data_IF_942166899061
#
_entry.id   IF_942166899061
#
_cell.length_a   1.000
_cell.length_b   1.000
_cell.length_c   1.000
_cell.angle_alpha   90.00
_cell.angle_beta   90.00
_cell.angle_gamma   90.00
#
_symmetry.space_group_name_H-M   'P 1'
#
loop_
_entity.id
_entity.type
_entity.pdbx_description
1 polymer ?
#
# COMPACT_ATOMS: atom_id res chain seq x y z
N UNK A 1 -11.96 -3.37 -41.72
CA UNK A 1 -11.85 -3.30 -40.09
C UNK A 1 -9.66 -2.28 -39.90
N UNK A 2 -9.61 -1.61 -39.81
CA UNK A 2 -8.40 -0.96 -39.16
C UNK A 2 -7.86 -1.25 -38.05
N UNK A 3 -6.58 -2.47 -38.29
CA UNK A 3 -6.12 -2.27 -37.22
C UNK A 3 -5.83 -1.56 -36.09
N UNK A 4 -5.99 -1.43 -35.37
CA UNK A 4 -5.91 -0.16 -34.66
C UNK A 4 -4.75 -1.05 -33.69
N UNK A 5 -3.32 -0.43 -34.00
CA UNK A 5 -2.04 -0.58 -33.32
C UNK A 5 -2.03 0.11 -32.05
N UNK A 6 -1.94 -1.47 -30.90
CA UNK A 6 -2.00 -1.08 -29.90
C UNK A 6 -0.99 0.04 -29.23
N UNK A 7 -0.93 0.89 -28.58
CA UNK A 7 0.30 1.85 -27.72
C UNK A 7 0.95 1.41 -26.99
N UNK A 8 2.14 0.81 -27.01
CA UNK A 8 3.48 0.28 -26.52
C UNK A 8 3.29 0.70 -24.98
N UNK A 9 3.21 0.16 -23.97
CA UNK A 9 3.80 0.35 -22.24
C UNK A 9 4.54 -0.33 -21.78
N UNK A 10 5.62 0.25 -21.39
CA UNK A 10 7.32 -0.06 -20.58
C UNK A 10 6.80 -0.09 -19.19
N UNK A 11 6.29 -0.89 -18.58
CA UNK A 11 6.39 -1.20 -16.80
C UNK A 11 7.33 -1.48 -16.29
N UNK A 12 7.68 -0.43 -15.22
CA UNK A 12 8.91 -0.99 -14.57
C UNK A 12 8.29 -0.90 -12.90
N UNK A 13 8.92 -2.28 -12.60
CA UNK A 13 8.41 -2.17 -10.56
C UNK A 13 9.44 -2.50 -10.11
N UNK A 14 9.37 -2.44 -8.84
CA UNK A 14 10.68 -3.03 -7.54
C UNK A 14 10.04 -4.17 -7.47
N UNK A 15 8.96 -5.02 -8.02
CA UNK A 15 9.29 -6.11 -7.92
C UNK A 15 8.45 -6.81 -9.00
N UNK A 16 7.97 -8.52 -8.44
CA UNK A 16 6.84 -8.76 -8.68
C UNK A 16 5.34 -8.82 -8.31
N UNK A 17 4.98 -9.76 -8.23
CA UNK A 17 3.40 -9.64 -7.61
C UNK A 17 4.01 -10.03 -5.99
N UNK A 18 4.79 -10.08 -5.72
CA UNK A 18 4.78 -10.85 -4.12
C UNK A 18 5.19 -9.36 -3.53
N UNK A 19 5.69 -8.30 -4.50
CA UNK A 19 5.78 -7.32 -3.98
C UNK A 19 4.54 -6.73 -3.28
N UNK A 20 4.29 -5.86 -2.24
CA UNK A 20 2.90 -5.44 -2.25
C UNK A 20 2.73 -4.05 -2.88
N UNK A 21 3.55 -3.06 -3.00
CA UNK A 21 3.65 -1.92 -3.34
C UNK A 21 3.90 -1.67 -5.27
N UNK A 22 4.42 -2.90 -5.67
CA UNK A 22 4.25 -3.22 -7.22
C UNK A 22 3.35 -3.66 -7.48
N UNK A 23 2.30 -4.86 -6.78
CA UNK A 23 1.32 -5.47 -6.70
C UNK A 23 -0.08 -4.51 -6.76
N UNK A 24 0.20 -3.73 -6.01
CA UNK A 24 -1.00 -2.35 -5.50
C UNK A 24 -0.82 -1.21 -6.48
N UNK A 25 0.09 -0.53 -6.72
CA UNK A 25 0.28 0.60 -7.44
C UNK A 25 0.81 0.54 -9.13
N UNK A 26 0.76 -1.20 -9.30
CA UNK A 26 1.30 -1.12 -11.01
C UNK A 26 0.74 -2.45 -11.53
N UNK A 27 1.00 -3.43 -10.77
CA UNK A 27 0.41 -4.53 -11.85
C UNK A 27 -0.78 -5.34 -11.43
N UNK A 28 -1.65 -4.42 -10.40
CA UNK A 28 -3.13 -4.63 -10.95
C UNK A 28 -3.53 -3.59 -12.15
N UNK A 29 -3.15 -2.94 -12.31
CA UNK A 29 -3.72 -1.67 -13.33
C UNK A 29 -3.37 -3.01 -14.50
N UNK A 30 -2.89 -3.72 -15.28
CA UNK A 30 -2.63 -4.46 -17.03
C UNK A 30 -3.34 -4.52 -17.06
N UNK A 31 -4.07 -5.41 -16.71
CA UNK A 31 -5.72 -6.01 -17.49
C UNK A 31 -6.35 -5.00 -17.82
N UNK A 32 -6.61 -3.36 -16.97
CA UNK A 32 -7.06 -2.29 -17.13
C UNK A 32 -6.61 -1.70 -18.28
N UNK A 33 -5.35 -1.62 -18.63
CA UNK A 33 -4.52 -0.75 -19.31
C UNK A 33 -4.73 -1.77 -20.75
N UNK A 34 -4.65 -3.27 -20.74
CA UNK A 34 -4.73 -3.61 -22.23
C UNK A 34 -6.30 -3.85 -22.56
N UNK A 35 -7.34 -3.71 -21.30
CA UNK A 35 -8.57 -2.97 -22.19
C UNK A 35 -8.78 -1.72 -22.61
N UNK A 36 -7.89 -0.75 -22.36
CA UNK A 36 -7.54 0.31 -22.79
C UNK A 36 -6.77 0.80 -24.27
N UNK A 37 -6.66 -0.38 -24.85
CA UNK A 37 -6.00 -0.87 -26.20
C UNK A 37 -4.31 -0.41 -25.98
N UNK A 38 -3.45 -0.41 -24.78
CA UNK A 38 -2.29 -0.30 -24.52
C UNK A 38 -1.77 -2.12 -24.28
N UNK A 39 -0.27 -2.57 -24.78
CA UNK A 39 0.29 -3.69 -25.17
C UNK A 39 1.13 -3.19 -23.94
N UNK A 40 1.29 -3.68 -22.74
CA UNK A 40 2.15 -3.87 -21.34
C UNK A 40 3.40 -4.38 -21.66
N UNK A 41 4.14 -4.22 -21.05
CA UNK A 41 5.87 -5.12 -21.09
C UNK A 41 5.84 -4.94 -20.01
N UNK A 42 6.05 -5.51 -18.83
CA UNK A 42 6.42 -5.76 -17.50
C UNK A 42 7.51 -5.90 -17.45
N UNK A 43 8.64 -5.19 -16.75
CA UNK A 43 10.25 -5.49 -16.09
C UNK A 43 10.51 -5.59 -14.78
N UNK A 44 10.18 -6.30 -13.88
CA UNK A 44 10.57 -6.29 -12.62
C UNK A 44 11.86 -5.76 -11.86
N UNK A 45 12.25 -4.94 -11.39
CA UNK A 45 13.81 -4.95 -10.76
C UNK A 45 14.48 -5.94 -10.07
N UNK A 46 13.69 -6.52 -9.37
CA UNK A 46 14.57 -8.22 -8.93
C UNK A 46 13.67 -8.66 -8.27
N UNK A 47 13.71 -10.15 -8.29
CA UNK A 47 12.45 -10.66 -7.29
C UNK A 47 13.59 -10.78 -6.27
N UNK A 48 12.00 -11.54 -5.01
CA UNK A 48 12.68 -11.57 -3.79
C UNK A 48 14.50 -11.70 -3.40
N UNK A 49 14.40 -10.94 -2.43
CA UNK A 49 16.00 -11.19 -1.67
C UNK A 49 15.82 -12.97 -0.88
N UNK A 50 16.58 -13.71 -1.75
CA UNK A 50 16.68 -15.07 -1.40
C UNK A 50 17.05 -15.15 -0.03
N UNK A 51 16.60 -16.50 1.23
CA UNK A 51 16.72 -16.49 2.50
C UNK A 51 17.53 -16.96 2.64
N UNK A 52 18.70 -17.91 2.16
CA UNK A 52 19.57 -18.50 2.33
C UNK A 52 21.19 -17.46 1.65
N UNK A 53 22.40 -17.28 3.11
CA UNK A 53 23.48 -16.75 2.69
C UNK A 53 24.09 -17.18 1.22
N UNK A 54 24.23 -18.07 0.74
CA UNK A 54 25.01 -18.31 -0.53
C UNK A 54 24.12 -17.64 -1.87
N UNK A 55 23.27 -17.48 -1.47
CA UNK A 55 21.97 -16.34 -2.52
C UNK A 55 22.37 -15.32 -2.28
N UNK A 56 22.48 -15.20 -1.53
CA UNK A 56 22.21 -13.50 -1.03
C UNK A 56 23.83 -13.17 -1.80
N UNK A 57 25.14 -13.99 -1.26
CA UNK A 57 26.21 -13.18 -1.76
C UNK A 57 26.78 -13.35 -3.05
N UNK A 58 26.08 -14.57 -3.76
CA UNK A 58 26.83 -14.92 -5.18
C UNK A 58 25.55 -14.57 -6.06
N UNK A 59 24.38 -15.20 -6.09
CA UNK A 59 23.22 -15.36 -7.24
C UNK A 59 22.24 -14.02 -7.16
N UNK A 60 22.10 -13.08 -5.97
CA UNK A 60 21.50 -12.05 -6.15
C UNK A 60 22.24 -10.80 -6.21
N UNK A 61 23.75 -10.69 -5.91
CA UNK A 61 24.41 -9.38 -7.25
C UNK A 61 24.56 -10.25 -8.59
N UNK A 62 24.15 -10.97 -9.01
CA UNK A 62 24.24 -11.43 -10.62
C UNK A 62 22.75 -11.12 -11.14
N UNK A 63 22.13 -11.65 -10.28
CA UNK A 63 20.69 -11.18 -10.67
C UNK A 63 20.01 -9.81 -10.88
N UNK A 64 21.16 -8.70 -9.87
CA UNK A 64 21.15 -7.61 -9.82
C UNK A 64 21.18 -6.84 -10.77
N UNK A 65 22.51 -7.50 -11.38
CA UNK A 65 22.96 -6.66 -12.80
C UNK A 65 22.14 -7.05 -13.92
N UNK A 66 21.63 -8.54 -13.84
CA UNK A 66 20.95 -9.10 -15.16
C UNK A 66 19.69 -8.08 -15.07
N UNK A 67 19.24 -8.08 -14.44
CA UNK A 67 17.81 -7.33 -13.92
C UNK A 67 17.83 -5.44 -14.57
N UNK A 68 18.68 -5.01 -14.28
CA UNK A 68 18.76 -3.94 -14.18
C UNK A 68 19.75 -3.50 -15.88
N UNK A 69 19.92 -4.79 -16.76
CA UNK A 69 20.45 -5.28 -17.85
C UNK A 69 19.30 -5.12 -18.89
N UNK A 70 18.38 -5.99 -18.62
CA UNK A 70 17.06 -6.11 -19.05
C UNK A 70 16.62 -4.85 -18.81
N UNK A 71 16.52 -3.90 -17.98
CA UNK A 71 15.52 -2.45 -17.88
C UNK A 71 16.57 -1.75 -18.96
N UNK A 72 17.70 -1.77 -18.68
CA UNK A 72 18.58 -1.07 -20.09
C UNK A 72 18.15 -1.01 -21.80
N UNK A 73 17.84 -2.73 -21.67
CA UNK A 73 17.63 -3.16 -22.75
C UNK A 73 16.37 -2.91 -23.17
N UNK A 74 15.60 -3.01 -22.60
CA UNK A 74 14.31 -2.36 -22.87
C UNK A 74 13.88 -1.00 -23.03
N UNK A 75 14.32 -0.15 -22.20
CA UNK A 75 14.11 1.01 -22.63
C UNK A 75 15.29 1.31 -23.81
N UNK A 76 16.24 0.95 -23.83
CA UNK A 76 17.07 1.23 -25.34
C UNK A 76 16.65 1.04 -26.56
N UNK A 77 16.30 -0.33 -26.77
CA UNK A 77 15.73 -1.03 -28.15
C UNK A 77 14.30 -1.43 -27.93
N UNK A 78 13.87 -1.05 -26.91
CA UNK A 78 12.11 -1.15 -27.43
C UNK A 78 11.24 0.24 -27.38
N UNK A 79 10.25 -0.48 -28.31
CA UNK A 79 9.32 0.92 -29.08
C UNK A 79 7.91 1.19 -27.64
N UNK A 80 8.33 2.07 -27.67
CA UNK A 80 7.14 2.52 -26.34
C UNK A 80 6.33 3.86 -26.29
N UNK A 81 5.36 3.91 -26.60
CA UNK A 81 4.93 5.42 -26.62
C UNK A 81 4.46 5.88 -24.90
N UNK A 82 4.66 5.25 -24.21
CA UNK A 82 4.86 5.74 -22.38
C UNK A 82 5.40 4.61 -21.43
N UNK A 83 6.68 5.22 -20.51
CA UNK A 83 7.11 4.22 -19.69
C UNK A 83 6.30 4.66 -18.37
N UNK A 84 5.80 3.61 -17.35
CA UNK A 84 5.67 3.68 -16.19
C UNK A 84 6.47 3.05 -15.33
N UNK A 85 6.87 3.97 -14.05
CA UNK A 85 7.78 3.61 -13.49
C UNK A 85 7.75 3.34 -11.77
N UNK A 86 7.25 2.54 -11.64
CA UNK A 86 6.88 2.40 -9.93
C UNK A 86 8.15 2.22 -8.91
N UNK A 87 8.86 2.96 -8.16
CA UNK A 87 9.48 2.65 -6.96
C UNK A 87 10.91 2.80 -7.52
N UNK A 88 11.51 2.68 -8.43
CA UNK A 88 12.52 2.22 -9.64
C UNK A 88 13.43 3.31 -9.43
N UNK A 89 14.75 3.53 -9.44
CA UNK A 89 15.51 4.43 -10.12
C UNK A 89 16.19 4.27 -10.75
N UNK A 90 16.37 4.57 -12.62
CA UNK A 90 16.68 4.30 -13.83
C UNK A 90 18.11 5.48 -14.07
N UNK A 91 19.24 5.46 -14.61
CA UNK A 91 20.36 6.00 -14.62
C UNK A 91 19.72 7.37 -15.17
N UNK A 92 20.58 8.53 -15.27
CA UNK A 92 20.55 9.72 -16.28
C UNK A 92 20.50 9.86 -17.50
N UNK A 93 21.96 8.78 -18.01
CA UNK A 93 21.65 8.32 -19.08
C UNK A 93 20.11 7.87 -19.63
N UNK A 94 19.76 6.68 -19.13
CA UNK A 94 18.67 6.24 -19.32
C UNK A 94 17.46 7.61 -20.10
N UNK A 95 17.34 8.05 -18.87
CA UNK A 95 16.18 9.24 -18.33
C UNK A 95 16.53 10.33 -20.09
N UNK A 96 18.14 10.40 -20.21
CA UNK A 96 18.19 11.55 -21.24
C UNK A 96 17.98 10.70 -22.63
N UNK A 97 17.99 9.18 -22.63
CA UNK A 97 17.81 8.45 -23.77
C UNK A 97 16.39 8.35 -24.05
N UNK A 98 15.21 8.21 -23.07
CA UNK A 98 13.83 8.49 -23.28
C UNK A 98 13.68 10.09 -23.72
N UNK A 99 13.92 11.25 -23.18
CA UNK A 99 13.89 12.09 -23.75
C UNK A 99 14.09 12.70 -25.02
N UNK A 100 15.18 12.16 -25.39
CA UNK A 100 15.89 11.89 -27.46
C UNK A 100 14.85 11.47 -27.78
N UNK A 101 14.40 10.24 -27.34
CA UNK A 101 13.36 9.35 -28.06
C UNK A 101 11.54 10.19 -28.04
N UNK A 102 11.76 10.91 -27.13
CA UNK A 102 10.06 11.94 -26.83
C UNK A 102 9.29 10.96 -26.01
N UNK A 103 9.84 9.91 -25.75
CA UNK A 103 9.23 9.18 -24.87
C UNK A 103 8.84 9.44 -23.65
N UNK A 104 7.56 9.61 -23.04
CA UNK A 104 7.24 10.43 -21.92
C UNK A 104 7.15 9.26 -20.58
N UNK A 105 7.57 9.72 -19.44
CA UNK A 105 7.37 8.58 -18.52
C UNK A 105 6.91 9.26 -17.58
N UNK A 106 6.04 8.22 -16.22
CA UNK A 106 5.26 8.77 -15.24
C UNK A 106 6.68 7.89 -13.67
N UNK A 107 6.50 8.78 -13.02
CA UNK A 107 7.30 8.20 -11.84
C UNK A 107 6.01 7.81 -10.94
N UNK A 108 5.82 6.98 -10.23
CA UNK A 108 4.97 6.44 -8.95
C UNK A 108 5.93 5.73 -7.93
N UNK A 109 5.36 6.52 -6.39
CA UNK A 109 5.69 6.11 -5.45
C UNK A 109 4.96 6.49 -4.05
N UNK A 110 4.92 5.44 -3.51
CA UNK A 110 3.83 5.24 -2.44
C UNK A 110 4.06 5.64 -1.02
N UNK A 111 5.69 5.40 -0.56
CA UNK A 111 6.25 5.51 0.40
C UNK A 111 7.44 6.68 0.47
N UNK A 112 7.67 7.01 1.59
CA UNK A 112 9.25 8.15 1.40
C UNK A 112 10.36 7.47 1.41
N UNK A 113 10.61 6.84 0.31
CA UNK A 113 12.09 5.89 -0.39
C UNK A 113 12.82 6.55 -0.01
N UNK A 114 12.70 8.20 -0.09
CA UNK A 114 14.05 8.81 0.47
C UNK A 114 14.54 8.81 1.18
N UNK A 115 13.76 8.64 2.53
CA UNK A 115 14.25 9.04 3.88
C UNK A 115 14.78 6.98 3.94
N UNK A 116 15.73 6.85 3.82
CA UNK A 116 16.52 5.69 4.43
C UNK A 116 18.12 5.72 5.18
N UNK A 117 18.43 5.50 6.42
CA UNK A 117 19.62 6.14 6.90
C UNK A 117 20.25 5.23 6.26
N UNK A 118 20.23 3.91 5.68
CA UNK A 118 21.12 3.21 5.27
C UNK A 118 21.49 3.43 3.65
N UNK A 119 20.50 3.96 3.38
CA UNK A 119 20.72 4.46 1.67
C UNK A 119 20.28 5.84 1.44
N UNK A 120 21.54 6.66 2.26
CA UNK A 120 21.74 7.96 1.96
C UNK A 120 21.32 8.58 0.52
N UNK A 121 22.04 8.18 -0.58
CA UNK A 121 21.40 8.03 -1.77
C UNK A 121 20.38 8.33 -2.69
N UNK A 122 19.45 7.19 -1.88
CA UNK A 122 18.06 7.79 -2.48
C UNK A 122 17.29 8.51 -2.49
N UNK A 123 17.59 9.88 -1.38
CA UNK A 123 17.09 10.92 -1.58
C UNK A 123 17.18 11.54 -2.84
N UNK A 124 18.74 11.82 -3.20
CA UNK A 124 19.23 12.30 -4.50
C UNK A 124 18.37 11.37 -5.83
N UNK A 125 18.97 10.27 -5.77
CA UNK A 125 18.20 9.21 -6.61
C UNK A 125 16.49 9.55 -7.30
N UNK A 126 15.97 9.73 -5.92
CA UNK A 126 14.49 10.27 -6.30
C UNK A 126 14.13 11.59 -6.60
N UNK A 127 14.89 12.17 -6.10
CA UNK A 127 14.96 13.98 -6.60
C UNK A 127 15.41 13.77 -8.27
N UNK A 128 16.18 13.01 -8.54
CA UNK A 128 15.93 12.51 -10.05
C UNK A 128 15.19 12.21 -10.54
N UNK A 129 14.57 11.03 -10.30
CA UNK A 129 13.52 11.02 -10.83
C UNK A 129 12.33 11.56 -10.56
N UNK A 130 12.30 12.38 -9.87
CA UNK A 130 11.07 13.53 -9.56
C UNK A 130 10.99 14.51 -10.67
N UNK A 131 12.28 15.11 -10.53
CA UNK A 131 12.68 16.11 -11.37
C UNK A 131 12.49 15.84 -13.15
N UNK A 132 12.69 14.72 -13.39
CA UNK A 132 12.92 14.76 -15.28
C UNK A 132 11.35 13.69 -15.00
N UNK A 133 10.85 13.31 -14.61
CA UNK A 133 9.52 12.43 -15.43
C UNK A 133 8.83 13.53 -15.67
N UNK A 134 7.62 13.13 -16.51
CA UNK A 134 6.51 14.11 -16.87
C UNK A 134 5.05 14.62 -16.32
N UNK A 135 5.35 13.18 -15.49
CA UNK A 135 4.78 13.13 -14.71
C UNK A 135 4.86 12.70 -13.06
N UNK A 136 4.54 12.98 -12.11
CA UNK A 136 4.96 12.31 -10.65
C UNK A 136 3.69 12.08 -10.35
N UNK A 137 3.70 10.31 -9.55
CA UNK A 137 1.92 10.37 -8.95
C UNK A 137 2.47 9.51 -7.67
N UNK A 138 2.14 9.90 -6.16
CA UNK A 138 2.17 10.21 -4.97
C UNK A 138 1.46 9.19 -4.49
N UNK A 139 1.26 8.48 -3.52
CA UNK A 139 0.09 8.10 -2.44
C UNK A 139 -0.59 9.06 -1.68
N UNK A 140 -0.06 10.33 -0.58
CA UNK A 140 -0.37 10.73 0.03
C UNK A 140 0.19 12.09 -0.24
N UNK A 141 -0.67 13.55 0.18
CA UNK A 141 0.04 14.53 -0.06
C UNK A 141 0.55 14.88 1.11
N UNK A 142 1.23 14.18 2.45
CA UNK A 142 2.73 14.35 2.85
C UNK A 142 3.78 13.99 1.84
N UNK A 143 3.64 13.19 0.51
CA UNK A 143 4.85 13.31 -0.27
C UNK A 143 4.74 14.83 -1.33
N UNK A 144 3.89 15.15 -1.24
CA UNK A 144 3.80 16.50 -2.21
C UNK A 144 5.15 17.68 -1.80
N UNK A 145 5.38 17.85 -0.85
CA UNK A 145 6.25 19.15 -0.13
C UNK A 145 7.81 18.19 -0.90
N UNK A 146 8.15 16.77 -0.67
CA UNK A 146 8.72 16.66 -1.27
C UNK A 146 9.75 16.98 -2.88
N UNK A 147 7.98 16.44 -4.14
CA UNK A 147 7.58 16.96 -5.21
C UNK A 147 8.17 18.01 -5.48
N UNK A 148 7.52 19.26 -4.68
CA UNK A 148 7.13 20.21 -4.94
C UNK A 148 8.74 21.25 -4.70
N UNK A 149 9.92 20.70 -3.95
CA UNK A 149 10.91 21.19 -3.68
C UNK A 149 11.57 20.62 -4.68
N UNK A 150 11.57 20.19 -5.51
CA UNK A 150 12.13 19.62 -6.82
C UNK A 150 11.48 20.42 -8.36
N UNK A 151 10.62 21.22 -8.65
CA UNK A 151 9.66 21.80 -9.24
C UNK A 151 8.41 21.25 -9.97
N UNK A 152 7.98 19.89 -9.36
CA UNK A 152 7.53 19.30 -9.32
C UNK A 152 5.55 19.18 -8.68
N UNK A 153 4.95 19.57 -9.58
CA UNK A 153 3.27 19.41 -8.15
C UNK A 153 2.87 17.43 -8.96
N UNK A 154 2.90 17.12 -7.79
CA UNK A 154 2.36 15.39 -8.57
C UNK A 154 0.60 15.35 -8.27
N UNK A 155 0.49 14.36 -8.94
CA UNK A 155 -0.74 14.05 -8.75
C UNK A 155 -0.97 12.75 -7.67
N UNK A 156 -2.27 13.02 -7.18
CA UNK A 156 -2.52 12.19 -5.67
C UNK A 156 -3.44 11.10 -5.93
N UNK A 157 -3.19 9.74 -6.26
CA UNK A 157 -3.87 8.45 -6.31
C UNK A 157 -3.27 7.87 -4.84
N UNK A 158 -4.17 7.89 -3.76
CA UNK A 158 -3.86 7.10 -3.09
C UNK A 158 -4.09 5.46 -3.39
N UNK A 159 -3.69 4.79 -2.11
CA UNK A 159 -3.36 3.29 -2.91
C UNK A 159 -4.65 2.74 -3.04
N UNK A 160 -4.82 2.15 -4.11
CA UNK A 160 -6.25 1.21 -4.20
C UNK A 160 -6.84 -0.13 -3.78
N UNK A 161 -8.24 -0.24 -3.46
CA UNK A 161 -8.16 -1.44 -2.94
C UNK A 161 -8.83 -2.13 -4.08
N UNK A 162 -8.54 -3.78 -3.81
CA UNK A 162 -9.29 -4.45 -4.59
C UNK A 162 -11.25 -5.14 -3.59
N UNK A 163 -11.40 -3.76 -4.56
CA UNK A 163 -12.97 -4.39 -3.75
C UNK A 163 -14.41 -5.00 -3.93
N UNK A 164 -13.96 -5.78 -5.29
CA UNK A 164 -13.86 -7.02 -5.72
C UNK A 164 -13.57 -8.37 -4.74
N UNK A 165 -12.48 -8.34 -4.17
CA UNK A 165 -11.66 -9.51 -3.82
C UNK A 165 -11.64 -9.40 -2.39
N UNK A 166 -11.51 -8.04 -1.52
CA UNK A 166 -11.82 -8.20 -0.69
C UNK A 166 -13.16 -7.08 -0.02
N UNK A 167 -13.86 -8.51 0.51
CA UNK A 167 -15.31 -8.21 0.47
C UNK A 167 -16.08 -8.56 1.93
N UNK A 168 -17.26 -8.10 2.36
CA UNK A 168 -17.64 -8.22 3.49
C UNK A 168 -17.59 -9.80 3.61
N UNK A 169 -17.29 -11.04 5.07
CA UNK A 169 -17.77 -12.03 4.97
C UNK A 169 -19.12 -12.20 5.52
N UNK A 170 -19.96 -13.03 5.63
CA UNK A 170 -20.63 -13.61 6.40
C UNK A 170 -20.32 -14.25 7.84
N UNK A 171 -20.72 -13.44 8.98
CA UNK A 171 -20.07 -14.17 10.94
C UNK A 171 -20.94 -15.25 10.34
N UNK A 172 -20.71 -16.28 11.70
CA UNK A 172 -21.31 -17.16 12.43
C UNK A 172 -22.13 -16.66 13.39
N UNK A 173 -23.51 -16.70 13.29
CA UNK A 173 -23.98 -16.20 14.99
C UNK A 173 -23.25 -16.87 16.27
N UNK A 174 -22.75 -16.25 17.52
CA UNK A 174 -22.27 -16.37 18.33
C UNK A 174 -20.79 -16.54 17.85
N UNK A 175 -20.17 -16.08 17.59
CA UNK A 175 -18.29 -16.20 17.11
C UNK A 175 -18.04 -15.25 17.92
N UNK A 176 -16.83 -15.60 18.57
CA UNK A 176 -16.04 -14.38 19.29
C UNK A 176 -15.79 -13.62 18.75
N UNK A 177 -16.18 -11.95 19.39
CA UNK A 177 -15.73 -10.69 19.03
C UNK A 177 -14.04 -10.22 18.68
N UNK A 178 -13.37 -10.40 17.43
CA UNK A 178 -12.21 -10.56 16.91
C UNK A 178 -11.91 -9.20 16.55
N UNK A 179 -10.87 -8.44 17.78
CA UNK A 179 -9.70 -7.43 17.49
C UNK A 179 -8.89 -8.01 16.57
N UNK A 180 -8.51 -6.88 15.19
CA UNK A 180 -7.98 -7.93 14.36
C UNK A 180 -6.71 -6.35 13.60
N UNK A 181 -5.40 -7.09 13.67
CA UNK A 181 -4.36 -6.17 13.11
C UNK A 181 -3.69 -6.92 11.94
N UNK A 182 -3.25 -6.28 10.76
CA UNK A 182 -2.81 -6.84 9.79
C UNK A 182 -1.42 -5.80 9.48
N UNK A 183 -0.34 -6.87 9.19
CA UNK A 183 0.83 -6.06 8.85
C UNK A 183 2.16 -6.77 8.03
N UNK A 184 3.13 -6.18 8.51
CA UNK A 184 4.53 -6.70 7.96
C UNK A 184 4.94 -6.96 9.44
N UNK A 185 6.40 -7.52 9.47
CA UNK A 185 6.82 -8.13 10.70
C UNK A 185 7.58 -6.50 11.66
N UNK A 186 7.86 -5.58 10.45
CA UNK A 186 8.55 -4.63 10.28
C UNK A 186 7.67 -3.72 11.31
N UNK A 187 6.23 -3.44 10.96
CA UNK A 187 5.48 -2.53 11.43
C UNK A 187 4.45 -3.37 12.91
N UNK A 188 4.86 -4.46 12.79
CA UNK A 188 4.31 -5.27 14.38
C UNK A 188 4.50 -4.65 15.60
N UNK A 189 5.88 -3.62 15.51
CA UNK A 189 6.29 -2.85 16.67
C UNK A 189 5.65 -2.25 17.21
N UNK A 190 4.65 -1.48 16.35
CA UNK A 190 4.15 -0.57 16.72
C UNK A 190 2.43 -0.97 17.29
N UNK A 191 2.29 -1.32 17.54
CA UNK A 191 1.29 -2.75 18.06
C UNK A 191 1.56 -2.48 19.89
N UNK A 192 2.66 -2.70 20.11
CA UNK A 192 3.40 -1.58 21.37
C UNK A 192 2.48 -0.49 22.04
N UNK A 193 1.61 0.51 20.79
CA UNK A 193 1.45 1.55 21.34
C UNK A 193 -0.21 1.54 22.03
N UNK A 194 -0.70 0.35 21.98
CA UNK A 194 -2.21 -0.36 22.31
C UNK A 194 -2.25 -1.59 22.83
N UNK A 195 -1.03 -1.93 23.63
CA UNK A 195 -0.93 -2.88 24.25
C UNK A 195 -1.57 -2.99 25.94
N UNK A 196 -1.40 -1.81 26.42
CA UNK A 196 -2.13 -1.38 27.54
C UNK A 196 -3.59 -1.33 27.62
N UNK A 197 -4.08 -0.54 27.01
CA UNK A 197 -5.82 -0.72 26.44
C UNK A 197 -6.18 -1.77 25.97
N UNK A 198 -5.54 -2.61 25.34
CA UNK A 198 -6.29 -4.10 25.21
C UNK A 198 -5.95 -5.16 26.28
N UNK A 199 -4.98 -4.74 27.31
CA UNK A 199 -4.91 -5.66 28.39
C UNK A 199 -5.77 -5.45 29.10
N UNK A 200 -6.26 -4.05 29.12
CA UNK A 200 -7.73 -2.81 30.17
C UNK A 200 -9.35 -3.73 30.02
N UNK A 201 -9.12 -3.60 28.39
CA UNK A 201 -10.23 -4.19 27.84
C UNK A 201 -10.37 -5.86 27.78
N UNK A 202 -9.21 -6.39 27.57
CA UNK A 202 -9.45 -7.87 28.76
C UNK A 202 -9.53 -8.37 29.98
N UNK A 203 -9.75 -7.32 30.55
CA UNK A 203 -10.08 -7.71 31.83
C UNK A 203 -11.63 -7.76 32.49
N UNK A 204 -12.48 -6.70 31.29
CA UNK A 204 -13.66 -6.81 31.45
C UNK A 204 -14.49 -7.39 30.39
N UNK A 205 -13.90 -7.79 29.30
CA UNK A 205 -14.53 -8.25 27.98
C UNK A 205 -13.93 -9.33 27.38
N UNK A 206 -14.65 -10.39 26.94
CA UNK A 206 -13.83 -11.96 26.37
C UNK A 206 -13.63 -11.42 24.61
N UNK A 207 -12.78 -11.20 23.89
CA UNK A 207 -12.72 -11.20 23.00
C UNK A 207 -10.71 -11.97 22.58
N UNK A 208 -10.90 -11.65 20.86
CA UNK A 208 -9.72 -12.17 20.03
C UNK A 208 -9.27 -11.10 19.57
N UNK A 209 -7.49 -11.41 20.01
CA UNK A 209 -6.84 -10.22 19.53
C UNK A 209 -6.11 -11.31 18.18
N UNK A 210 -6.32 -10.97 16.82
CA UNK A 210 -5.77 -11.62 15.76
C UNK A 210 -4.94 -10.80 14.89
N UNK A 211 -3.55 -11.22 14.90
CA UNK A 211 -2.45 -10.20 14.29
C UNK A 211 -2.35 -11.43 13.01
N UNK A 212 -1.86 -10.45 11.55
CA UNK A 212 -1.48 -11.59 10.54
C UNK A 212 -0.24 -10.68 10.17
N UNK A 213 0.69 -11.36 10.06
CA UNK A 213 1.91 -10.74 9.34
C UNK A 213 2.54 -10.08 10.55
N UNK A 214 2.37 -9.90 11.71
CA UNK A 214 3.38 -9.86 12.79
C UNK A 214 4.81 -10.28 13.01
N UNK A 215 5.86 -9.98 13.18
CA UNK A 215 7.06 -11.03 13.84
C UNK A 215 6.15 -12.01 14.73
N UNK A 216 7.56 -13.08 14.49
CA UNK A 216 7.18 -14.39 15.14
C UNK A 216 7.16 -14.40 16.88
N UNK A 217 8.03 -13.24 17.40
CA UNK A 217 8.37 -13.29 18.53
C UNK A 217 7.06 -12.33 19.25
N UNK A 218 6.13 -12.25 18.17
CA UNK A 218 5.53 -11.22 18.98
C UNK A 218 4.25 -11.76 19.85
N UNK A 219 3.77 -11.21 21.09
CA UNK A 219 3.31 -11.78 21.99
C UNK A 219 2.55 -10.49 22.94
N UNK A 220 1.75 -10.91 23.26
CA UNK A 220 0.70 -10.00 24.12
C UNK A 220 0.48 -10.77 25.69
N UNK A 221 0.59 -10.96 26.23
CA UNK A 221 0.31 -10.89 27.75
C UNK A 221 -0.96 -10.72 27.88
N UNK A 222 -1.94 -11.87 28.82
CA UNK A 222 -3.48 -11.48 29.30
C UNK A 222 -4.15 -11.30 28.14
N UNK A 223 -4.12 -11.77 27.11
CA UNK A 223 -5.30 -11.52 25.95
C UNK A 223 -5.03 -13.08 25.30
N UNK A 224 -6.37 -13.56 24.91
CA UNK A 224 -6.53 -14.50 23.58
C UNK A 224 -5.93 -13.97 22.59
N UNK A 225 -4.69 -14.14 21.98
CA UNK A 225 -4.05 -13.84 20.75
C UNK A 225 -4.01 -14.79 19.80
N UNK A 226 -3.76 -14.57 19.00
CA UNK A 226 -4.03 -15.55 17.45
C UNK A 226 -3.15 -14.66 16.38
N UNK A 227 -1.75 -15.57 16.47
CA UNK A 227 -0.98 -15.10 15.52
C UNK A 227 -0.94 -15.69 14.04
N UNK A 228 -1.13 -15.14 12.99
CA UNK A 228 -0.61 -16.02 11.75
C UNK A 228 -0.23 -15.35 10.55
N UNK A 229 0.73 -15.79 9.88
CA UNK A 229 1.75 -15.60 8.65
C UNK A 229 1.10 -14.87 7.75
N UNK A 230 1.50 -13.96 7.29
CA UNK A 230 0.74 -13.26 6.07
C UNK A 230 0.55 -13.96 5.08
N UNK A 231 -0.63 -14.36 3.87
CA UNK A 231 -0.30 -15.06 2.95
C UNK A 231 -1.65 -14.32 2.03
N UNK A 232 -0.64 -14.26 0.76
CA UNK A 232 -1.59 -13.08 -0.32
C UNK A 232 -2.75 -14.31 -0.58
N UNK A 233 -3.38 -15.15 -0.74
CA UNK A 233 -4.31 -16.17 -0.83
C UNK A 233 -5.24 -16.01 0.16
N UNK A 234 -4.85 -15.72 1.83
CA UNK A 234 -5.50 -15.98 3.19
C UNK A 234 -6.21 -14.47 3.32
N UNK A 235 -5.93 -13.53 2.30
CA UNK A 235 -5.85 -12.31 2.91
C UNK A 235 -7.16 -11.72 3.38
N UNK A 236 -7.73 -12.10 2.53
CA UNK A 236 -9.49 -11.75 2.32
C UNK A 236 -10.16 -12.60 3.72
N UNK A 237 -10.09 -13.92 3.93
CA UNK A 237 -10.21 -14.40 5.06
C UNK A 237 -10.01 -13.97 6.15
N UNK A 238 -8.75 -13.76 6.00
CA UNK A 238 -8.08 -13.72 7.41
C UNK A 238 -8.53 -11.91 8.22
N UNK A 239 -9.09 -11.06 6.70
CA UNK A 239 -9.64 -9.88 7.18
C UNK A 239 -11.10 -9.94 7.62
N UNK A 240 -11.77 -10.72 6.78
CA UNK A 240 -12.92 -11.35 7.40
C UNK A 240 -13.53 -12.16 8.50
N UNK A 241 -12.80 -12.55 9.35
CA UNK A 241 -12.55 -12.83 10.91
C UNK A 241 -12.59 -11.75 11.52
N UNK A 242 -12.23 -10.41 11.57
CA UNK A 242 -11.66 -8.92 12.07
C UNK A 242 -13.43 -8.89 12.36
N UNK A 243 -13.87 -7.73 13.43
CA UNK A 243 -15.04 -7.20 14.05
C UNK A 243 -14.39 -5.81 13.85
N UNK A 244 -13.24 -5.43 14.15
CA UNK A 244 -12.19 -4.27 14.57
C UNK A 244 -11.28 -4.04 14.18
N UNK A 245 -10.85 -3.21 12.88
CA UNK A 245 -9.56 -3.10 12.29
C UNK A 245 -8.80 -2.33 13.57
N UNK A 246 -7.42 -2.78 13.41
CA UNK A 246 -6.32 -1.75 14.17
C UNK A 246 -5.44 -1.14 13.44
N UNK A 247 -5.01 0.31 13.34
CA UNK A 247 -4.64 0.71 12.82
C UNK A 247 -2.58 2.18 13.34
N UNK A 248 -2.46 1.43 14.57
CA UNK A 248 -1.69 2.27 15.45
C UNK A 248 -0.13 2.59 15.00
N UNK A 249 -0.16 4.02 14.86
CA UNK A 249 1.03 4.28 14.14
C UNK A 249 1.75 5.39 15.00
N UNK A 250 3.13 5.49 15.35
CA UNK A 250 3.98 6.42 16.39
C UNK A 250 3.70 7.50 15.17
N UNK A 251 3.45 8.74 15.71
CA UNK A 251 3.75 10.08 15.24
C UNK A 251 5.27 10.17 14.69
N UNK A 252 5.14 10.08 13.19
CA UNK A 252 7.01 10.21 12.74
C UNK A 252 6.95 11.20 11.73
N UNK A 253 7.63 11.33 11.06
CA UNK A 253 8.02 11.77 9.75
C UNK A 253 7.93 10.70 8.74
N UNK A 254 8.70 9.38 8.86
CA UNK A 254 8.25 8.26 8.50
C UNK A 254 6.89 7.91 8.57
N UNK A 255 6.55 7.50 9.35
CA UNK A 255 4.83 7.29 9.45
C UNK A 255 3.22 8.47 8.93
N UNK A 256 3.76 9.37 8.96
CA UNK A 256 2.74 10.37 8.23
C UNK A 256 3.00 10.14 6.57
N UNK A 257 3.88 9.73 5.96
CA UNK A 257 4.05 9.15 5.06
C UNK A 257 3.46 8.61 4.77
N UNK A 258 2.90 6.89 5.34
CA UNK A 258 2.40 5.99 4.88
C UNK A 258 1.16 6.06 4.14
N UNK A 259 0.63 5.20 3.03
CA UNK A 259 -0.44 5.39 2.77
C UNK A 259 -1.85 4.79 2.91
N UNK A 260 -1.60 4.22 4.05
CA UNK A 260 -3.01 3.68 4.67
C UNK A 260 -3.44 2.89 4.36
N UNK A 261 -3.14 1.87 4.07
CA UNK A 261 -3.31 0.68 3.11
C UNK A 261 -4.61 -0.32 3.85
N UNK A 262 -3.96 -0.42 5.40
CA UNK A 262 -4.54 -1.60 6.39
C UNK A 262 -6.14 -1.13 6.10
N UNK A 263 -6.48 0.40 6.44
CA UNK A 263 -7.79 0.86 6.50
C UNK A 263 -8.66 0.91 5.27
N UNK A 264 -8.13 1.05 3.91
CA UNK A 264 -8.55 0.71 3.25
C UNK A 264 -9.16 -0.91 2.62
N UNK A 265 -8.44 -1.21 2.82
CA UNK A 265 -8.74 -3.28 3.65
C UNK A 265 -9.75 -3.23 4.35
N UNK A 266 -9.61 -2.91 5.56
CA UNK A 266 -11.02 -3.27 6.64
C UNK A 266 -11.94 -2.45 6.04
N UNK A 267 -12.06 -0.82 5.39
CA UNK A 267 -13.30 -0.44 5.00
C UNK A 267 -13.57 -1.26 3.83
N UNK A 268 -12.96 -1.76 2.83
CA UNK A 268 -13.63 -2.47 2.04
C UNK A 268 -14.36 -3.85 2.46
N UNK A 269 -13.54 -4.78 3.29
CA UNK A 269 -14.28 -5.64 4.13
C UNK A 269 -15.38 -5.32 4.91
N UNK A 270 -15.65 -4.14 5.14
CA UNK A 270 -17.32 -3.47 5.71
C UNK A 270 -16.87 -3.20 7.72
N UNK A 271 -15.42 -3.25 7.66
CA UNK A 271 -14.92 -3.62 9.10
C UNK A 271 -14.36 -2.00 9.81
N UNK A 272 -15.44 -1.76 10.87
CA UNK A 272 -14.72 -0.41 11.54
C UNK A 272 -13.41 -0.50 12.05
N UNK A 273 -12.98 0.73 12.10
CA UNK A 273 -11.38 0.76 12.45
C UNK A 273 -10.88 1.26 13.51
N UNK A 274 -10.15 1.64 14.82
CA UNK A 274 -9.70 2.65 15.57
C UNK A 274 -7.76 2.33 14.96
N UNK A 275 -8.11 4.02 14.24
CA UNK A 275 -5.99 4.02 13.94
C UNK A 275 -5.94 5.68 14.43
N UNK A 276 -4.51 5.53 15.11
CA UNK A 276 -3.54 6.95 15.49
C UNK A 276 -3.62 7.86 14.49
N UNK A 277 -4.29 9.22 14.85
CA UNK A 277 -4.64 10.42 14.05
C UNK A 277 -3.36 10.78 13.64
N UNK A 278 -2.87 9.94 12.23
CA UNK A 278 -0.81 9.82 11.92
C UNK A 278 -1.38 10.54 10.53
N UNK A 279 -1.07 10.87 9.66
CA UNK A 279 -0.86 11.21 8.16
C UNK A 279 -1.86 11.15 7.47
N UNK A 280 -2.04 10.29 6.48
CA UNK A 280 -3.23 10.23 5.68
C UNK A 280 -4.54 9.79 7.03
N UNK A 281 -4.26 8.22 7.92
CA UNK A 281 -5.27 8.23 8.93
C UNK A 281 -6.15 9.27 9.24
N UNK A 282 -5.98 10.61 8.94
CA UNK A 282 -6.88 11.27 9.07
C UNK A 282 -8.00 12.14 8.54
N UNK A 283 -7.45 11.68 7.22
CA UNK A 283 -8.36 12.10 5.88
C UNK A 283 -9.22 10.84 5.60
N UNK A 284 -8.44 9.39 5.90
CA UNK A 284 -9.19 8.44 5.61
C UNK A 284 -10.59 7.93 6.69
N UNK A 285 -10.03 8.31 8.01
CA UNK A 285 -10.57 7.48 9.30
C UNK A 285 -11.86 9.20 9.34
N UNK A 286 -12.82 9.09 9.43
CA UNK A 286 -13.87 10.01 10.07
C UNK A 286 -14.87 9.67 10.92
N UNK A 287 -14.18 9.98 12.53
CA UNK A 287 -14.81 9.70 13.58
C UNK A 287 -16.22 9.72 13.55
N UNK A 288 -16.70 8.81 13.83
CA UNK A 288 -17.71 8.32 13.96
C UNK A 288 -19.12 8.25 12.55
N UNK A 289 -17.87 7.70 11.41
CA UNK A 289 -18.38 7.92 10.59
C UNK A 289 -18.42 6.70 9.77
N UNK A 290 -17.11 6.15 9.64
CA UNK A 290 -16.47 5.10 9.39
C UNK A 290 -15.58 4.11 10.03
N UNK A 291 -15.19 4.72 11.43
CA UNK A 291 -14.39 4.53 12.33
C UNK A 291 -13.83 5.36 13.54
N UNK A 292 -12.68 5.60 14.32
CA UNK A 292 -12.25 6.28 15.06
C UNK A 292 -10.99 6.41 14.77
N UNK A 293 -10.63 7.96 15.88
CA UNK A 293 -9.27 8.17 15.69
C UNK A 293 -9.13 8.09 17.32
N UNK A 294 -7.65 7.61 17.80
CA UNK A 294 -7.31 7.30 19.03
C UNK A 294 -5.30 7.46 18.95
N UNK A 295 -5.29 8.71 19.93
CA UNK A 295 -4.10 9.22 19.98
C UNK A 295 -3.57 8.74 21.38
N UNK A 296 -4.08 8.20 22.14
CA UNK A 296 -3.67 7.95 23.57
C UNK A 296 -4.13 6.89 24.44
N UNK A 297 -3.75 6.64 25.78
CA UNK A 297 -4.08 5.19 25.68
C UNK A 297 -5.33 4.62 26.31
N UNK A 298 -6.41 6.25 26.71
CA UNK A 298 -7.88 6.34 27.21
C UNK A 298 -8.26 6.13 26.36
N UNK A 299 -8.04 7.34 24.80
CA UNK A 299 -8.85 7.31 23.80
C UNK A 299 -8.82 6.03 23.21
N UNK A 300 -7.54 5.09 22.78
CA UNK A 300 -7.94 3.67 22.41
C UNK A 300 -8.87 2.65 23.20
N UNK A 301 -8.60 2.60 24.30
CA UNK A 301 -9.86 2.50 25.25
C UNK A 301 -11.27 2.49 25.15
N UNK A 302 -11.71 3.91 25.35
CA UNK A 302 -12.54 4.28 25.00
C UNK A 302 -13.63 3.66 23.85
N UNK A 303 -12.67 4.25 22.57
CA UNK A 303 -12.57 3.55 21.31
C UNK A 303 -13.14 2.42 21.29
N UNK A 304 -12.61 1.28 21.31
CA UNK A 304 -12.51 0.13 21.61
C UNK A 304 -14.18 -0.41 22.12
N UNK A 305 -13.90 0.16 23.53
CA UNK A 305 -14.78 -0.40 24.38
C UNK A 305 -16.04 -0.15 23.67
N UNK A 306 -16.30 1.01 22.92
CA UNK A 306 -17.10 1.52 22.22
C UNK A 306 -18.16 0.42 21.53
N UNK A 307 -16.97 0.18 20.19
CA UNK A 307 -16.78 -0.82 19.78
C UNK A 307 -17.22 -1.91 19.84
N UNK A 308 -16.86 -2.69 21.09
CA UNK A 308 -17.03 -3.77 21.59
C UNK A 308 -18.51 -4.06 21.74
N UNK A 309 -19.09 -3.36 22.67
CA UNK A 309 -20.11 -3.60 22.98
C UNK A 309 -21.31 -2.96 22.42
N UNK A 310 -21.26 -2.32 21.28
CA UNK A 310 -21.98 -1.77 20.14
C UNK A 310 -22.23 -2.58 18.81
N UNK A 311 -22.83 -3.80 18.75
CA UNK A 311 -22.79 -4.19 16.87
C UNK A 311 -23.32 -3.49 16.24
N UNK A 312 -24.32 -2.87 16.49
CA UNK A 312 -25.23 -1.78 15.61
C UNK A 312 -24.34 -0.82 14.71
N UNK A 313 -23.36 -0.21 15.95
CA UNK A 313 -22.45 0.63 15.83
C UNK A 313 -21.62 -0.10 14.75
N UNK A 314 -20.99 -1.01 14.81
CA UNK A 314 -19.93 -1.28 13.90
C UNK A 314 -20.43 -1.86 12.66
N UNK A 315 -21.20 -2.58 12.24
CA UNK A 315 -21.89 -2.55 11.33
C UNK A 315 -22.18 -1.13 10.68
N UNK A 316 -22.98 -0.43 11.69
CA UNK A 316 -23.17 1.39 10.51
C UNK A 316 -21.97 1.51 10.29
N UNK A 317 -20.95 1.42 10.72
CA UNK A 317 -19.68 2.33 10.54
C UNK A 317 -18.46 1.34 9.27
N UNK A 318 -18.86 0.20 9.31
CA UNK A 318 -18.62 -0.87 8.54
C UNK A 318 -19.11 -0.31 6.99
N UNK A 319 -19.81 -0.83 6.76
CA UNK A 319 -21.36 -0.33 5.76
C UNK A 319 -20.84 1.15 5.32
N UNK A 320 -20.44 2.34 6.25
CA UNK A 320 -19.92 3.80 5.18
C UNK A 320 -18.31 3.34 4.88
N UNK A 321 -18.03 2.99 5.34
CA UNK A 321 -16.15 2.90 5.37
C UNK A 321 -16.35 2.00 3.94
N UNK A 322 -17.09 0.59 3.80
CA UNK A 322 -17.05 -0.24 2.51
C UNK A 322 -17.79 1.10 1.60
N UNK A 323 -19.11 1.66 1.66
CA UNK A 323 -19.44 2.58 0.62
C UNK A 323 -18.39 3.78 0.08
N UNK A 324 -17.53 4.37 1.01
CA UNK A 324 -16.45 5.22 0.82
C UNK A 324 -15.36 4.59 0.15
N UNK A 325 -14.80 2.81 0.02
CA UNK A 325 -13.71 2.07 -0.11
C UNK A 325 -13.85 2.01 -2.13
N UNK A 326 -15.37 1.85 -2.06
CA UNK A 326 -15.84 1.77 -3.34
C UNK A 326 -16.14 2.85 -4.25
N UNK A 327 -16.33 3.81 -3.76
CA UNK A 327 -16.57 5.09 -4.32
C UNK A 327 -15.15 6.23 -4.63
N UNK A 328 -14.10 6.15 -3.33
CA UNK A 328 -13.16 6.60 -3.75
C UNK A 328 -11.91 6.08 -3.95
N UNK A 329 -11.91 4.83 -3.75
CA UNK A 329 -10.52 4.17 -3.43
C UNK A 329 -10.49 2.41 -4.03
N UNK A 330 -11.56 2.05 -4.79
CA UNK A 330 -11.44 1.03 -5.20
C UNK A 330 -10.23 1.53 -6.27
N UNK A 331 -10.19 -0.03 -6.69
CA UNK A 331 -9.56 -0.01 -8.02
C UNK A 331 -9.26 0.52 -9.62
N UNK A 332 -10.73 0.55 -9.53
CA UNK A 332 -11.41 0.97 -10.96
C UNK A 332 -11.32 2.62 -10.68
N UNK A 333 -11.81 3.60 -9.70
CA UNK A 333 -11.66 4.79 -9.81
C UNK A 333 -10.18 5.07 -9.79
N UNK A 334 -9.35 4.41 -9.19
CA UNK A 334 -7.79 5.21 -8.88
C UNK A 334 -7.27 4.97 -10.56
N UNK A 335 -7.73 4.11 -11.41
CA UNK A 335 -7.36 3.57 -12.46
C UNK A 335 -8.44 4.57 -13.38
N UNK A 336 -8.68 5.08 -13.56
CA UNK A 336 -9.70 6.08 -13.99
C UNK A 336 -8.83 7.18 -13.97
N UNK A 337 -8.59 7.58 -12.67
CA UNK A 337 -7.88 8.88 -12.55
C UNK A 337 -6.30 8.92 -12.89
N UNK A 338 -5.72 7.18 -12.85
CA UNK A 338 -4.39 7.19 -13.24
C UNK A 338 -4.24 7.53 -14.82
N UNK A 339 -5.41 7.04 -15.60
CA UNK A 339 -5.78 6.97 -17.13
C UNK A 339 -5.66 8.01 -17.56
N UNK A 340 -6.67 8.98 -17.11
CA UNK A 340 -6.50 10.58 -17.36
C UNK A 340 -5.25 11.23 -17.58
N UNK A 341 -4.16 11.22 -16.60
CA UNK A 341 -3.31 11.57 -16.24
C UNK A 341 -2.05 10.84 -17.15
N UNK A 342 -2.21 9.53 -18.15
CA UNK A 342 -1.85 8.86 -19.00
C UNK A 342 -2.00 9.61 -20.46
N UNK A 343 -3.47 9.39 -20.66
CA UNK A 343 -3.87 10.38 -21.87
C UNK A 343 -3.32 11.68 -22.13
N UNK A 344 -3.00 12.28 -20.95
CA UNK A 344 -2.69 13.47 -21.35
C UNK A 344 -1.37 14.19 -21.98
N UNK A 345 -0.26 12.96 -21.46
CA UNK A 345 1.33 12.74 -22.35
C UNK A 345 1.26 12.36 -23.71
#
# INVERSE_FOLDING_TARGET
MKIQTKKGMLMLTDGNSDNASARIRALQYIPFFEDQGYSVTHVPRVPLRPSNLISKCIFYPLFKRWYSFKIFLAIVFGKWDIVFIQRIFISSLLIKKLNRRSIPFVYDFDDAIYINPKRPNNREKTANMVRFANKVIVSTEYLNEFCLSFGQIPEIITSPVETDRIRPSEKQKNQMLTIGWMGSPWTSGFLKLIEKPLQRLANKYTFRFLTVGARSDYKISGINHIAKPWVFADENENIGQMDIGLMPLPDTDWTRMKGGYKLLQYMSAGIPCVASPVGINQTIVKPGENGFLAAIDEEWYQMLEMLINDHELRIKLGSNGRGEAIELYSREVCFEKLLKIIQKL
#
